data_IF_401700056073
#
_entry.id   IF_401700056073
#
_cell.length_a   1.000
_cell.length_b   1.000
_cell.length_c   1.000
_cell.angle_alpha   90.00
_cell.angle_beta   90.00
_cell.angle_gamma   90.00
#
_symmetry.space_group_name_H-M   'P 1'
#
loop_
_entity.id
_entity.type
_entity.pdbx_description
1 polymer ?
#
# COMPACT_ATOMS: atom_id res chain seq x y z
N UNK A 1 -14.84 4.64 -12.30
CA UNK A 1 -15.98 5.32 -10.90
C UNK A 1 -16.63 6.72 -11.00
N UNK A 2 -16.77 7.47 -12.07
CA UNK A 2 -17.54 8.55 -11.87
C UNK A 2 -18.00 9.24 -10.61
N UNK A 3 -19.04 8.09 -10.20
CA UNK A 3 -19.88 8.16 -9.69
C UNK A 3 -19.49 8.50 -8.25
N UNK A 4 -18.80 7.69 -7.75
CA UNK A 4 -17.53 8.60 -6.56
C UNK A 4 -17.55 9.82 -6.89
N UNK A 5 -17.57 10.98 -7.70
CA UNK A 5 -17.64 11.97 -7.48
C UNK A 5 -19.00 12.75 -6.87
N UNK A 6 -19.66 12.35 -6.65
CA UNK A 6 -20.83 12.76 -6.19
C UNK A 6 -20.97 12.39 -4.81
N UNK A 7 -20.32 12.15 -4.30
CA UNK A 7 -19.85 12.04 -2.64
C UNK A 7 -19.62 13.36 -2.62
N UNK A 8 -19.71 13.68 -0.71
CA UNK A 8 -19.86 14.69 -0.37
C UNK A 8 -18.10 14.55 -0.27
N UNK A 9 -16.89 15.89 0.02
CA UNK A 9 -15.65 15.67 0.32
C UNK A 9 -16.22 15.74 1.80
N UNK A 10 -16.10 14.66 2.07
CA UNK A 10 -15.87 14.65 4.08
C UNK A 10 -14.51 14.04 4.86
N UNK A 11 -14.22 13.94 5.59
CA UNK A 11 -12.74 12.87 6.66
C UNK A 11 -14.02 12.25 7.49
N UNK A 12 -13.53 11.30 7.43
CA UNK A 12 -14.25 9.85 8.00
C UNK A 12 -13.35 9.04 9.18
N UNK A 13 -12.23 10.27 9.39
CA UNK A 13 -11.45 9.38 10.63
C UNK A 13 -10.47 10.71 11.01
N UNK A 14 -9.91 10.59 11.85
CA UNK A 14 -8.84 11.59 12.74
C UNK A 14 -7.45 11.36 12.33
N UNK A 15 -7.08 10.49 11.40
CA UNK A 15 -5.88 9.88 10.32
C UNK A 15 -6.29 10.65 9.37
N UNK A 16 -7.32 11.24 8.69
CA UNK A 16 -7.67 11.65 7.68
C UNK A 16 -7.60 13.06 7.65
N UNK A 17 -7.90 13.87 8.75
CA UNK A 17 -7.68 14.94 9.82
C UNK A 17 -6.01 15.68 9.31
N UNK A 18 -5.32 14.92 10.36
CA UNK A 18 -4.18 14.67 10.33
C UNK A 18 -3.40 14.59 8.92
N UNK A 19 -3.98 14.05 8.08
CA UNK A 19 -3.19 14.25 6.29
C UNK A 19 -3.75 16.08 6.01
N UNK A 20 -4.69 16.30 6.72
CA UNK A 20 -4.92 17.62 5.85
C UNK A 20 -4.37 18.60 6.29
N UNK A 21 -4.45 18.37 8.27
CA UNK A 21 -3.11 19.54 8.52
C UNK A 21 -1.59 19.09 7.98
N UNK A 22 -1.11 17.82 7.19
CA UNK A 22 -0.24 17.86 6.98
C UNK A 22 -0.05 18.31 5.61
N UNK A 23 -0.83 18.41 4.79
CA UNK A 23 -1.19 19.24 3.54
C UNK A 23 -0.85 21.24 3.72
N UNK A 24 -1.26 21.45 4.94
CA UNK A 24 -1.23 22.80 4.83
C UNK A 24 0.33 23.18 5.64
N UNK A 25 0.58 22.52 6.65
CA UNK A 25 1.77 22.23 8.10
C UNK A 25 2.14 20.77 7.86
N UNK A 26 3.36 20.40 7.32
CA UNK A 26 3.69 18.78 7.88
C UNK A 26 4.79 19.34 9.02
N UNK A 27 4.18 17.82 10.01
CA UNK A 27 4.85 18.14 10.80
C UNK A 27 4.70 16.34 11.89
N UNK A 28 5.03 15.65 11.99
CA UNK A 28 5.47 14.30 12.85
C UNK A 28 5.14 14.72 14.25
N UNK A 29 5.66 15.74 14.82
CA UNK A 29 5.61 16.63 15.90
C UNK A 29 4.48 16.23 16.16
N UNK A 30 3.39 16.98 15.55
CA UNK A 30 2.30 17.63 15.93
C UNK A 30 1.07 16.54 15.05
N UNK A 31 1.66 15.47 15.18
CA UNK A 31 0.65 14.68 14.53
C UNK A 31 -0.26 14.97 13.24
N UNK A 32 0.61 16.03 12.06
CA UNK A 32 0.33 16.63 10.90
C UNK A 32 1.40 16.04 9.75
N UNK A 33 1.16 14.47 9.18
CA UNK A 33 0.00 13.79 9.80
C UNK A 33 1.20 12.63 10.82
N UNK A 34 0.84 11.66 12.01
CA UNK A 34 1.87 10.57 12.55
C UNK A 34 2.63 10.22 12.55
N UNK A 35 3.36 10.09 12.52
CA UNK A 35 4.71 8.69 12.13
C UNK A 35 4.49 7.84 11.44
N UNK A 36 5.03 7.65 9.89
CA UNK A 36 6.13 7.68 9.44
C UNK A 36 5.95 9.12 9.20
N UNK A 37 4.83 10.00 8.76
CA UNK A 37 4.48 11.38 8.05
C UNK A 37 4.29 10.93 6.52
N UNK A 38 4.11 9.44 5.63
CA UNK A 38 3.64 9.31 4.62
C UNK A 38 3.92 9.88 3.92
N UNK A 39 5.13 10.73 3.46
CA UNK A 39 6.03 11.59 2.71
C UNK A 39 5.35 11.54 1.21
N UNK A 40 5.00 10.41 0.79
CA UNK A 40 4.29 10.68 -1.07
C UNK A 40 2.67 10.82 -1.26
N UNK A 41 2.07 10.35 0.16
CA UNK A 41 0.73 10.91 0.39
C UNK A 41 0.01 12.12 0.63
N UNK A 42 1.09 13.34 1.41
CA UNK A 42 1.22 14.52 1.45
C UNK A 42 1.67 15.06 0.80
N UNK A 43 2.88 14.79 -0.26
CA UNK A 43 3.42 15.53 -1.41
C UNK A 43 1.53 14.97 -2.71
N UNK A 44 1.39 14.10 -2.78
CA UNK A 44 0.65 14.03 -3.66
C UNK A 44 -0.68 14.81 -3.35
N UNK A 45 -0.90 15.45 -2.35
CA UNK A 45 -1.92 16.14 -1.73
C UNK A 45 -1.89 17.48 -1.78
N UNK A 46 -0.65 17.77 -1.54
CA UNK A 46 -0.10 19.17 -1.51
C UNK A 46 -0.35 19.53 -3.19
N UNK A 47 -0.15 18.64 -4.17
CA UNK A 47 0.12 19.05 -5.56
C UNK A 47 -1.44 19.16 -5.56
N UNK A 48 -2.34 18.41 -5.52
CA UNK A 48 -3.42 18.40 -5.42
C UNK A 48 -3.98 20.19 -4.76
N UNK A 49 -3.50 20.40 -3.60
CA UNK A 49 -4.26 21.62 -3.11
C UNK A 49 -3.81 22.98 -3.73
N UNK A 50 -2.94 22.90 -4.71
CA UNK A 50 -1.84 24.00 -5.32
C UNK A 50 -3.50 24.66 -6.58
N UNK A 51 -3.89 23.15 -6.97
CA UNK A 51 -5.20 23.48 -7.48
C UNK A 51 -7.15 24.20 -6.78
N UNK A 52 -6.61 23.02 -5.41
CA UNK A 52 -8.12 23.38 -4.71
C UNK A 52 -8.30 24.09 -3.73
N UNK A 53 -7.24 24.81 -3.27
CA UNK A 53 -6.61 25.57 -2.01
C UNK A 53 -8.03 25.22 -0.65
N UNK A 54 -7.97 23.80 -1.01
CA UNK A 54 -8.88 23.10 0.62
C UNK A 54 -8.04 21.89 0.52
N UNK A 55 -7.39 21.87 1.80
CA UNK A 55 -6.65 21.04 2.44
C UNK A 55 -7.40 19.23 2.15
N UNK A 56 -8.26 19.55 2.83
CA UNK A 56 -9.51 18.52 2.85
C UNK A 56 -9.86 17.81 1.71
N UNK A 57 -10.45 18.75 0.52
CA UNK A 57 -10.48 18.16 -0.45
C UNK A 57 -8.94 17.78 -1.28
N UNK A 58 -7.98 17.97 -0.51
CA UNK A 58 -6.94 17.99 -1.78
C UNK A 58 -6.37 16.22 -1.18
N UNK A 59 -6.79 16.24 0.85
CA UNK A 59 -6.80 14.55 0.95
C UNK A 59 -7.79 13.59 0.34
N UNK A 60 -8.89 14.01 0.08
CA UNK A 60 -10.26 13.11 -0.14
C UNK A 60 -9.64 12.61 -1.39
N UNK A 61 -9.15 14.34 -2.61
CA UNK A 61 -9.18 13.39 -3.85
C UNK A 61 -7.55 12.63 -4.29
N UNK A 62 -6.87 12.91 -3.04
CA UNK A 62 -5.69 12.40 -3.57
C UNK A 62 -5.85 10.71 -2.82
N UNK A 63 -6.52 10.50 -1.95
CA UNK A 63 -7.25 9.04 -1.87
C UNK A 63 -7.88 8.20 -3.00
N UNK A 64 -8.95 9.55 -3.47
CA UNK A 64 -10.31 8.63 -4.53
C UNK A 64 -9.11 8.52 -5.56
N UNK A 65 -8.55 9.37 -6.14
CA UNK A 65 -7.75 9.50 -7.17
C UNK A 65 -6.10 8.22 -7.33
N UNK A 66 -5.94 8.50 -6.74
CA UNK A 66 -4.97 7.04 -5.72
C UNK A 66 -5.26 6.02 -5.87
N UNK A 67 -6.89 5.93 -5.58
CA UNK A 67 -7.66 4.52 -5.80
C UNK A 67 -8.14 4.01 -6.79
N UNK A 68 -8.85 4.85 -7.66
CA UNK A 68 -9.53 4.41 -9.31
C UNK A 68 -8.44 3.44 -9.58
N UNK A 69 -7.08 3.65 -9.83
CA UNK A 69 -5.99 2.63 -10.82
C UNK A 69 -6.74 0.90 -10.19
N UNK A 70 -7.06 1.22 -9.06
CA UNK A 70 -7.29 -0.51 -8.50
C UNK A 70 -7.97 -1.36 -8.90
N UNK A 71 -9.17 -1.30 -9.54
CA UNK A 71 -10.20 -2.44 -10.45
C UNK A 71 -9.24 -2.36 -11.78
N UNK A 72 -8.81 -1.80 -12.96
CA UNK A 72 -8.22 -1.83 -13.83
C UNK A 72 -6.69 -2.55 -13.95
N UNK A 73 -5.79 -2.08 -12.87
CA UNK A 73 -4.60 -2.68 -12.25
C UNK A 73 -5.13 -4.67 -12.16
N UNK A 74 -6.15 -5.03 -11.12
CA UNK A 74 -6.39 -6.28 -10.89
C UNK A 74 -6.63 -6.74 -11.95
N UNK A 75 -7.75 -6.57 -13.04
CA UNK A 75 -7.88 -7.24 -14.31
C UNK A 75 -7.07 -7.03 -14.94
N UNK A 76 -5.92 -6.41 -15.27
CA UNK A 76 -4.70 -6.90 -16.14
C UNK A 76 -3.97 -7.48 -15.33
N UNK A 77 -3.88 -7.52 -13.91
CA UNK A 77 -3.21 -8.39 -13.79
C UNK A 77 -3.50 -10.03 -13.48
N UNK A 78 -4.74 -9.89 -13.50
CA UNK A 78 -5.31 -11.26 -13.75
C UNK A 78 -5.60 -12.10 -15.12
N UNK A 79 -6.16 -11.01 -16.26
CA UNK A 79 -5.71 -11.29 -17.54
C UNK A 79 -3.92 -11.97 -18.07
N UNK A 80 -3.22 -11.05 -17.52
CA UNK A 80 -2.04 -11.32 -17.89
C UNK A 80 -1.41 -12.65 -16.76
N UNK A 81 -1.76 -13.18 -16.18
CA UNK A 81 -1.55 -14.21 -15.09
C UNK A 81 -1.89 -15.43 -15.37
N UNK A 82 -3.29 -14.70 -16.30
CA UNK A 82 -4.17 -16.61 -16.30
C UNK A 82 -4.30 -16.94 -18.17
N UNK A 83 -3.53 -15.58 -18.98
CA UNK A 83 -3.31 -15.79 -20.08
C UNK A 83 -4.79 -15.60 -21.00
N UNK A 84 -5.66 -15.13 -20.29
CA UNK A 84 -7.54 -15.28 -20.29
C UNK A 84 -7.71 -13.61 -20.81
N UNK A 85 -7.39 -13.35 -21.86
CA UNK A 85 -8.47 -12.00 -22.44
C UNK A 85 -9.49 -11.00 -22.08
N UNK A 86 -10.53 -12.37 -22.21
CA UNK A 86 -11.96 -12.66 -22.28
C UNK A 86 -12.27 -12.21 -20.69
N UNK A 87 -11.27 -12.39 -19.66
CA UNK A 87 -11.67 -12.29 -17.89
C UNK A 87 -11.56 -10.63 -17.93
N UNK A 88 -11.10 -9.88 -18.68
CA UNK A 88 -10.95 -8.53 -18.68
C UNK A 88 -11.87 -7.44 -18.02
N UNK A 89 -12.67 -7.54 -19.33
CA UNK A 89 -14.03 -6.68 -18.65
C UNK A 89 -14.86 -7.49 -17.21
N UNK A 90 -15.32 -8.76 -17.12
CA UNK A 90 -15.53 -9.39 -16.14
C UNK A 90 -15.03 -9.26 -14.53
N UNK A 91 -13.49 -8.52 -14.50
CA UNK A 91 -12.63 -8.64 -13.27
C UNK A 91 -12.62 -7.14 -13.35
N UNK A 92 -12.98 -6.20 -13.84
CA UNK A 92 -13.12 -4.85 -13.95
C UNK A 92 -14.15 -4.37 -13.36
N UNK A 93 -14.93 -4.72 -13.93
CA UNK A 93 -16.30 -4.93 -13.35
C UNK A 93 -16.58 -5.28 -12.11
N UNK A 94 -15.87 -6.67 -11.79
CA UNK A 94 -15.99 -6.97 -10.64
C UNK A 94 -15.09 -6.25 -9.70
N UNK A 95 -14.34 -5.64 -9.96
CA UNK A 95 -13.94 -4.52 -9.16
C UNK A 95 -14.17 -3.54 -9.07
N UNK A 96 -15.07 -2.95 -9.74
CA UNK A 96 -15.46 -1.84 -9.88
C UNK A 96 -16.69 -2.04 -8.10
N UNK A 97 -17.49 -2.89 -8.29
CA UNK A 97 -18.57 -3.57 -7.78
C UNK A 97 -18.03 -4.13 -6.30
N UNK A 98 -16.67 -4.16 -6.03
CA UNK A 98 -16.08 -4.69 -4.46
C UNK A 98 -16.04 -3.63 -3.31
N UNK A 99 -17.15 -3.49 -2.99
CA UNK A 99 -17.36 -2.49 -1.64
C UNK A 99 -15.96 -1.63 -1.23
N UNK A 100 -15.16 -2.43 -0.78
CA UNK A 100 -13.62 -1.68 -0.28
C UNK A 100 -13.14 -0.76 -1.18
N UNK A 101 -13.42 -0.67 -2.43
CA UNK A 101 -12.86 -0.20 -3.66
C UNK A 101 -13.70 1.16 -3.07
N UNK A 102 -14.87 1.72 -3.36
CA UNK A 102 -15.63 3.17 -3.01
C UNK A 102 -14.97 3.38 -1.63
N UNK A 103 -14.73 2.41 -0.43
CA UNK A 103 -14.47 2.50 1.06
C UNK A 103 -13.15 3.28 1.15
N UNK A 104 -11.85 2.33 0.29
CA UNK A 104 -10.80 3.20 0.41
C UNK A 104 -10.62 4.31 -0.21
N UNK A 105 -11.30 4.66 -1.25
CA UNK A 105 -11.17 6.14 -2.30
C UNK A 105 -11.86 6.70 -1.53
N UNK A 106 -13.02 6.74 -0.45
CA UNK A 106 -13.65 7.76 -0.36
C UNK A 106 -13.03 8.22 1.79
N UNK A 107 -12.55 7.72 1.99
CA UNK A 107 -12.05 7.31 3.36
C UNK A 107 -11.18 8.54 3.48
N UNK A 108 -10.18 8.95 2.46
CA UNK A 108 -9.29 10.22 2.70
C UNK A 108 -7.65 9.84 3.25
N UNK A 109 -7.76 8.11 3.20
CA UNK A 109 -6.23 7.63 3.75
C UNK A 109 -5.79 6.83 2.47
N UNK A 110 -4.21 6.49 2.62
CA UNK A 110 -3.11 6.12 1.77
C UNK A 110 -3.38 4.74 1.49
N UNK A 111 -4.28 4.39 2.00
CA UNK A 111 -4.53 2.99 1.81
C UNK A 111 -4.68 2.12 0.20
N UNK A 112 -5.89 3.09 -0.39
CA UNK A 112 -6.16 2.39 -1.60
C UNK A 112 -4.95 3.29 -2.82
N UNK A 113 -4.19 4.60 -2.67
CA UNK A 113 -3.16 4.79 -3.57
C UNK A 113 -2.03 3.34 -3.33
N UNK A 114 -1.39 3.08 -1.97
CA UNK A 114 -0.81 2.19 -1.70
C UNK A 114 -0.43 0.76 -2.48
N UNK A 115 -1.63 0.55 -1.91
CA UNK A 115 -2.33 -0.60 -2.78
C UNK A 115 -2.27 -0.70 -4.70
N UNK A 116 -2.74 0.33 -4.98
CA UNK A 116 -3.07 0.64 -6.51
C UNK A 116 -1.23 0.73 -7.11
N UNK A 117 -0.41 1.38 -6.14
CA UNK A 117 1.19 1.34 -6.54
C UNK A 117 1.63 -0.16 -6.26
N UNK A 118 1.19 -0.81 -5.50
CA UNK A 118 1.52 -2.34 -5.26
C UNK A 118 0.56 -3.53 -6.30
N UNK A 119 -0.08 -3.30 -6.66
CA UNK A 119 -0.91 -3.85 -7.80
C UNK A 119 0.20 -3.56 -9.55
N UNK A 120 0.31 -2.12 -9.28
CA UNK A 120 1.42 -1.74 -10.49
C UNK A 120 2.74 -2.16 -10.78
N UNK A 121 3.25 -2.77 -9.39
CA UNK A 121 4.59 -3.04 -9.29
C UNK A 121 4.28 -4.80 -9.77
N UNK A 122 3.34 -5.53 -8.77
CA UNK A 122 2.98 -6.39 -9.24
C UNK A 122 2.72 -6.92 -10.87
N UNK A 123 1.84 -6.74 -11.32
CA UNK A 123 1.47 -6.06 -13.16
C UNK A 123 2.67 -5.92 -13.40
N UNK A 124 3.92 -5.31 -13.25
CA UNK A 124 4.77 -4.46 -14.25
C UNK A 124 5.95 -6.17 -14.43
N UNK A 125 6.28 -6.68 -12.75
CA UNK A 125 6.33 -7.88 -12.97
C UNK A 125 6.13 -9.24 -13.64
N UNK A 126 4.78 -9.35 -13.82
CA UNK A 126 4.44 -10.36 -14.39
C UNK A 126 4.51 -10.58 -15.76
N UNK A 127 5.51 -11.56 -15.94
CA UNK A 127 5.96 -11.89 -17.70
C UNK A 127 4.95 -12.05 -18.67
N UNK A 128 5.18 -11.31 -19.43
CA UNK A 128 4.65 -11.46 -21.26
C UNK A 128 4.90 -12.35 -21.69
N UNK A 129 6.19 -12.87 -21.45
CA UNK A 129 7.04 -14.17 -22.29
C UNK A 129 7.64 -15.05 -20.75
N UNK A 130 8.57 -16.03 -21.24
CA UNK A 130 8.81 -16.92 -20.60
C UNK A 130 10.67 -16.27 -20.50
N UNK A 131 10.57 -14.84 -20.53
CA UNK A 131 11.39 -14.30 -20.98
C UNK A 131 11.77 -14.01 -19.41
N UNK A 132 12.66 -13.21 -18.20
CA UNK A 132 12.97 -12.71 -17.23
C UNK A 132 12.59 -11.18 -17.77
N UNK A 133 12.16 -10.60 -16.48
CA UNK A 133 12.17 -9.05 -16.85
C UNK A 133 13.24 -8.38 -17.29
N UNK A 134 12.49 -7.40 -17.97
CA UNK A 134 13.44 -6.04 -18.53
C UNK A 134 13.92 -5.16 -17.41
N UNK A 135 15.20 -4.59 -17.70
CA UNK A 135 15.66 -3.39 -16.94
C UNK A 135 14.74 -2.49 -16.45
N UNK A 136 13.74 -2.19 -17.73
CA UNK A 136 12.87 -1.02 -17.48
C UNK A 136 11.60 -1.77 -16.62
N UNK A 137 11.40 -2.38 -17.00
CA UNK A 137 10.06 -3.45 -15.86
C UNK A 137 10.93 -3.43 -14.45
N UNK A 138 11.48 -3.76 -14.70
CA UNK A 138 12.38 -3.82 -12.76
C UNK A 138 12.51 -2.74 -12.23
N UNK A 139 12.89 -1.65 -13.15
CA UNK A 139 13.01 -0.32 -12.62
C UNK A 139 11.49 0.28 -12.18
N UNK A 140 10.63 0.15 -13.02
CA UNK A 140 9.32 0.50 -13.01
C UNK A 140 8.96 -0.03 -11.37
N UNK A 141 8.63 -1.23 -10.92
CA UNK A 141 8.27 -2.40 -10.23
C UNK A 141 8.88 -1.88 -8.50
N UNK A 142 10.43 -1.23 -8.72
CA UNK A 142 11.09 -0.73 -7.57
C UNK A 142 10.56 0.67 -7.62
N UNK A 143 10.44 1.85 -8.15
CA UNK A 143 9.96 2.51 -8.46
C UNK A 143 8.29 2.50 -7.98
N UNK A 144 7.20 1.73 -8.24
CA UNK A 144 6.24 1.74 -7.63
C UNK A 144 6.20 0.80 -6.34
N UNK A 145 6.91 0.38 -5.88
CA UNK A 145 7.67 -0.42 -4.46
C UNK A 145 8.12 0.97 -3.48
N UNK A 146 8.92 1.60 -4.15
CA UNK A 146 9.00 3.16 -3.04
C UNK A 146 8.37 3.92 -3.11
N UNK A 147 7.31 4.23 -3.94
CA UNK A 147 6.10 4.98 -3.73
C UNK A 147 5.63 4.11 -2.89
N UNK A 148 5.07 3.13 -3.52
CA UNK A 148 4.24 2.28 -2.37
C UNK A 148 4.45 2.28 -0.60
N UNK A 149 5.77 2.23 -0.03
CA UNK A 149 6.42 2.26 0.97
C UNK A 149 6.08 3.83 1.25
N UNK A 150 6.52 4.92 0.47
CA UNK A 150 6.49 6.08 0.81
C UNK A 150 4.92 6.64 1.36
N UNK A 151 3.94 6.33 0.31
CA UNK A 151 2.38 6.10 0.43
C UNK A 151 2.15 5.22 2.51
N UNK A 152 2.83 4.03 2.52
CA UNK A 152 2.38 3.69 3.61
C UNK A 152 3.28 2.69 4.03
N UNK A 153 4.10 2.72 4.87
CA UNK A 153 5.29 1.75 4.68
C UNK A 153 5.10 0.88 5.76
N UNK A 154 4.18 1.08 6.80
CA UNK A 154 3.33 -0.38 7.43
C UNK A 154 2.99 -1.49 5.96
N UNK A 155 2.75 -1.62 4.94
CA UNK A 155 2.55 -2.12 3.81
C UNK A 155 4.06 -2.83 3.14
N UNK A 156 5.24 -2.61 4.36
CA UNK A 156 6.59 -3.27 3.57
C UNK A 156 6.30 -5.08 3.58
N UNK A 157 5.59 -6.01 4.33
CA UNK A 157 5.67 -6.95 4.66
C UNK A 157 4.34 -7.15 2.74
N UNK A 158 3.52 -6.35 2.46
CA UNK A 158 3.35 -6.51 0.98
C UNK A 158 4.50 -6.44 0.10
N UNK A 159 5.94 -5.58 0.19
CA UNK A 159 6.54 -5.41 -0.65
C UNK A 159 7.25 -6.35 -0.49
N UNK A 160 7.37 -7.74 0.23
CA UNK A 160 7.89 -8.77 0.05
C UNK A 160 7.72 -9.76 -1.00
N UNK A 161 6.83 -9.72 -1.59
CA UNK A 161 6.32 -10.37 -2.94
C UNK A 161 7.21 -10.01 -3.86
N UNK A 162 6.57 -8.58 -4.63
CA UNK A 162 7.52 -8.00 -5.68
C UNK A 162 8.69 -7.81 -5.41
N UNK A 163 9.68 -7.66 -4.14
CA UNK A 163 11.10 -8.04 -4.20
C UNK A 163 11.69 -9.61 -4.49
N UNK A 164 11.03 -10.35 -4.12
CA UNK A 164 11.27 -11.92 -4.32
C UNK A 164 11.18 -12.20 -5.77
N UNK A 165 10.19 -11.47 -6.40
CA UNK A 165 9.65 -11.82 -7.62
C UNK A 165 10.51 -11.24 -8.84
N UNK A 166 11.33 -9.77 -8.42
CA UNK A 166 12.35 -9.41 -8.88
C UNK A 166 13.67 -9.57 -8.57
N UNK A 167 13.76 -10.12 -7.33
CA UNK A 167 15.17 -10.66 -7.28
C UNK A 167 15.79 -11.62 -8.00
N UNK A 168 14.70 -12.32 -9.18
CA UNK A 168 15.59 -13.56 -9.51
C UNK A 168 15.63 -13.91 -10.98
N UNK A 169 16.44 -12.39 -11.42
CA UNK A 169 16.64 -12.59 -12.67
C UNK A 169 18.36 -11.63 -12.64
N UNK A 170 18.81 -12.01 -11.34
CA UNK A 170 20.33 -11.28 -11.46
C UNK A 170 20.77 -9.45 -12.17
N UNK A 171 19.30 -9.35 -12.28
CA UNK A 171 19.33 -7.53 -12.29
C UNK A 171 18.73 -6.61 -11.02
N UNK A 172 19.06 -7.44 -9.59
CA UNK A 172 18.48 -6.56 -8.63
C UNK A 172 18.66 -5.42 -8.48
N UNK A 173 19.63 -4.74 -9.35
CA UNK A 173 20.13 -3.61 -8.75
C UNK A 173 19.30 -2.23 -9.63
N UNK A 174 18.26 -2.68 -10.53
CA UNK A 174 17.57 -2.24 -11.72
C UNK A 174 16.41 -1.90 -10.81
N UNK A 175 15.54 -3.09 -9.80
CA UNK A 175 14.70 -3.09 -9.12
C UNK A 175 14.93 -2.05 -7.92
N UNK A 176 15.71 -2.25 -6.90
CA UNK A 176 16.62 -1.61 -6.04
C UNK A 176 17.25 -0.06 -5.64
N UNK A 177 17.51 -0.02 -6.82
CA UNK A 177 17.94 1.93 -7.10
C UNK A 177 16.72 2.79 -7.16
N UNK A 178 15.79 2.32 -8.09
CA UNK A 178 14.25 2.83 -7.62
C UNK A 178 13.86 3.25 -6.67
N UNK A 179 13.99 1.95 -5.76
CA UNK A 179 12.95 1.88 -4.24
C UNK A 179 14.12 2.61 -3.05
N UNK A 180 15.80 2.88 -3.76
CA UNK A 180 16.53 3.65 -2.71
C UNK A 180 16.58 5.64 -3.25
N UNK A 181 16.13 5.27 -4.26
CA UNK A 181 15.77 7.03 -5.06
C UNK A 181 14.55 7.40 -4.22
N UNK A 182 13.73 6.97 -4.04
CA UNK A 182 11.89 7.70 -3.64
C UNK A 182 12.01 7.09 -1.89
N UNK A 183 12.89 6.73 -1.52
CA UNK A 183 13.25 6.38 -0.19
C UNK A 183 13.94 7.28 0.16
N UNK A 184 15.21 8.04 -0.88
CA UNK A 184 16.07 9.22 -0.52
C UNK A 184 15.25 10.49 -0.81
N UNK A 185 14.34 10.46 -1.79
CA UNK A 185 13.44 11.70 -1.53
C UNK A 185 12.26 11.96 0.05
N UNK A 186 11.66 10.95 -0.18
CA UNK A 186 10.75 10.60 0.97
C UNK A 186 11.61 11.38 2.39
N UNK A 187 12.62 10.76 2.61
CA UNK A 187 14.24 11.15 3.38
C UNK A 187 14.06 12.57 3.84
N UNK A 188 14.34 12.97 2.78
CA UNK A 188 14.58 14.64 2.40
C UNK A 188 12.95 15.69 2.61
N UNK A 189 12.17 15.08 2.38
CA UNK A 189 11.07 15.85 2.59
C UNK A 189 11.02 16.00 4.15
N UNK A 190 10.60 14.60 4.93
CA UNK A 190 10.35 14.35 6.65
C UNK A 190 12.01 15.19 7.12
N UNK A 191 12.98 15.35 6.82
CA UNK A 191 14.26 15.83 7.25
C UNK A 191 13.93 17.23 7.09
N UNK A 192 13.25 18.04 6.20
CA UNK A 192 12.64 19.30 6.17
C UNK A 192 12.02 19.87 6.76
N UNK A 193 10.81 19.09 7.47
CA UNK A 193 9.95 19.49 8.35
C UNK A 193 10.79 19.50 9.42
N UNK A 194 10.88 18.53 10.11
CA UNK A 194 11.29 18.21 11.62
C UNK A 194 12.54 17.32 11.84
N UNK A 195 13.85 17.44 10.86
CA UNK A 195 15.02 17.12 11.16
C UNK A 195 15.29 15.81 12.40
N UNK A 196 16.24 16.48 12.91
CA UNK A 196 16.85 15.35 13.90
C UNK A 196 15.51 15.21 14.65
N UNK A 197 14.19 15.35 15.11
CA UNK A 197 13.62 15.31 15.61
C UNK A 197 12.29 14.25 15.32
N UNK A 198 12.34 14.14 13.73
CA UNK A 198 11.62 13.21 12.85
C UNK A 198 11.67 11.58 14.02
N UNK A 199 13.66 11.02 14.23
CA UNK A 199 13.96 10.06 14.72
C UNK A 199 13.48 9.59 15.93
N UNK A 200 13.86 10.88 16.71
CA UNK A 200 13.19 11.10 18.21
C UNK A 200 11.71 10.41 18.43
N UNK A 201 11.01 11.04 17.53
CA UNK A 201 9.42 10.92 17.49
C UNK A 201 9.44 9.44 16.80
N UNK A 202 9.98 9.18 15.89
CA UNK A 202 9.59 7.71 15.45
C UNK A 202 10.46 6.57 16.13
N UNK A 203 11.22 7.06 17.42
CA UNK A 203 11.17 6.10 18.76
C UNK A 203 10.69 6.24 19.25
N UNK A 204 10.00 7.22 19.73
CA UNK A 204 8.81 7.71 20.81
C UNK A 204 7.39 6.73 20.39
N UNK A 205 7.33 6.86 18.75
CA UNK A 205 5.75 6.44 18.59
C UNK A 205 5.96 4.93 18.24
N UNK A 206 7.02 4.05 17.51
CA UNK A 206 7.16 2.57 17.49
C UNK A 206 7.27 2.19 19.25
N UNK A 207 7.90 3.06 19.99
CA UNK A 207 7.74 2.44 21.42
C UNK A 207 6.69 2.08 22.07
N UNK A 208 5.74 3.68 22.15
CA UNK A 208 4.68 3.53 22.71
C UNK A 208 3.50 2.37 22.01
N UNK A 209 3.40 2.55 20.41
CA UNK A 209 2.34 1.79 19.72
C UNK A 209 2.87 0.15 20.15
N UNK A 210 4.25 -0.38 20.50
CA UNK A 210 4.50 -1.80 20.88
C UNK A 210 4.29 -1.97 22.32
N UNK A 211 4.42 -0.84 22.85
CA UNK A 211 4.14 -1.43 24.03
C UNK A 211 3.19 -1.29 25.60
N UNK A 212 2.49 0.21 24.96
CA UNK A 212 1.20 1.27 25.65
C UNK A 212 0.14 1.24 24.73
N UNK A 213 0.08 1.55 23.35
CA UNK A 213 -1.49 1.21 22.93
C UNK A 213 -1.88 0.84 21.33
N UNK A 214 -0.61 0.70 20.97
CA UNK A 214 -0.50 -0.58 19.42
C UNK A 214 -1.31 -1.84 19.75
N UNK A 215 -1.58 -2.18 20.35
CA UNK A 215 -2.55 -3.18 20.82
C UNK A 215 -1.65 -4.30 20.48
N UNK A 216 -0.06 -4.93 20.45
CA UNK A 216 0.78 -5.52 20.72
C UNK A 216 0.63 -6.74 21.17
N UNK A 217 1.40 -8.55 21.00
CA UNK A 217 1.84 -9.21 21.33
C UNK A 217 2.51 -8.86 23.34
N UNK A 218 2.90 -8.29 23.26
CA UNK A 218 4.24 -7.54 24.24
C UNK A 218 3.18 -6.44 24.83
N UNK A 219 2.23 -6.02 24.63
CA UNK A 219 1.61 -5.34 25.63
C UNK A 219 0.37 -6.16 26.11
N UNK A 220 -0.18 -7.27 25.98
CA UNK A 220 -0.74 -8.25 25.93
C UNK A 220 -0.63 -9.55 25.87
N UNK A 221 0.12 -10.42 27.08
CA UNK A 221 0.68 -11.43 27.38
C UNK A 221 -0.36 -12.96 26.08
N UNK A 222 -1.47 -12.99 26.01
CA UNK A 222 -1.92 -13.77 25.85
C UNK A 222 -2.53 -14.00 24.71
N UNK A 223 -1.49 -13.37 23.81
CA UNK A 223 -1.90 -12.98 22.03
C UNK A 223 -2.13 -13.65 20.85
N UNK A 224 -1.41 -15.02 21.15
CA UNK A 224 -0.98 -16.12 20.53
C UNK A 224 -2.26 -16.87 20.25
N UNK A 225 -3.00 -17.13 21.79
CA UNK A 225 -3.90 -17.35 22.13
C UNK A 225 -5.30 -16.88 22.13
N UNK A 226 -5.36 -15.38 21.55
CA UNK A 226 -6.03 -14.90 20.94
C UNK A 226 -6.34 -14.50 19.33
N UNK A 227 -4.89 -14.50 18.27
CA UNK A 227 -5.07 -14.98 17.51
C UNK A 227 -5.79 -16.58 16.76
N UNK A 228 -5.42 -17.25 17.66
CA UNK A 228 -6.33 -18.84 17.52
C UNK A 228 -7.16 -19.28 18.06
N UNK A 229 -7.91 -18.17 19.27
CA UNK A 229 -9.17 -17.80 18.91
C UNK A 229 -9.98 -16.89 18.26
N UNK A 230 -9.33 -15.88 17.54
CA UNK A 230 -10.18 -15.37 16.51
C UNK A 230 -10.50 -16.03 15.09
N UNK A 231 -8.94 -16.87 15.08
CA UNK A 231 -9.22 -17.86 13.80
C UNK A 231 -10.27 -18.87 13.69
N UNK A 232 -10.07 -19.48 15.16
CA UNK A 232 -11.34 -20.46 15.16
C UNK A 232 -12.68 -19.83 15.79
N UNK A 233 -13.34 -18.61 15.88
CA UNK A 233 -14.42 -17.79 15.81
C UNK A 233 -14.79 -17.35 14.47
N UNK A 234 -13.28 -17.27 13.56
CA UNK A 234 -14.07 -16.06 12.25
C UNK A 234 -13.82 -17.19 11.20
N UNK A 235 -13.37 -18.22 11.45
CA UNK A 235 -12.85 -18.79 10.05
C UNK A 235 -13.62 -20.34 10.36
N UNK A 236 -13.99 -21.28 11.97
CA UNK A 236 -13.89 -22.12 11.91
C UNK A 236 -12.77 -23.10 12.78
N UNK A 237 -12.94 -23.59 13.70
CA UNK A 237 -11.62 -24.73 14.22
C UNK A 237 -11.11 -25.09 13.14
N UNK A 238 -11.78 -25.49 11.87
CA UNK A 238 -11.07 -26.23 11.11
C UNK A 238 -10.01 -25.89 10.19
N UNK A 239 -9.85 -24.03 10.55
CA UNK A 239 -8.89 -23.48 9.82
C UNK A 239 -7.76 -23.98 9.32
N UNK A 240 -7.28 -24.65 10.33
CA UNK A 240 -5.76 -25.52 10.17
C UNK A 240 -5.74 -26.18 8.99
N UNK A 241 -7.11 -27.14 8.61
CA UNK A 241 -7.02 -27.33 7.22
C UNK A 241 -7.02 -26.90 5.91
N UNK A 242 -7.04 -25.40 6.47
CA UNK A 242 -6.85 -24.63 4.92
C UNK A 242 -5.33 -24.02 4.68
N UNK A 243 -4.35 -24.68 5.61
CA UNK A 243 -2.59 -24.36 5.56
C UNK A 243 -2.49 -25.07 4.52
N UNK A 244 -2.50 -26.32 4.46
CA UNK A 244 -2.30 -27.49 3.71
C UNK A 244 -2.65 -27.32 1.98
N UNK A 245 -3.97 -26.82 2.04
CA UNK A 245 -4.42 -26.04 0.92
C UNK A 245 -3.81 -24.77 -0.09
N UNK A 246 -3.53 -24.24 1.01
CA UNK A 246 -2.74 -22.50 0.43
C UNK A 246 -1.32 -23.03 0.36
N UNK A 247 -0.65 -24.08 1.56
CA UNK A 247 0.64 -24.24 1.16
C UNK A 247 1.06 -25.45 -0.19
N UNK A 248 -0.02 -26.09 -0.89
CA UNK A 248 -0.23 -26.81 -1.87
C UNK A 248 0.27 -25.49 -2.99
N UNK A 249 -0.97 -24.54 -2.85
CA UNK A 249 -1.43 -23.55 -4.05
C UNK A 249 0.01 -22.64 -4.07
N UNK A 250 1.06 -22.85 -2.50
CA UNK A 250 2.33 -21.35 -3.21
C UNK A 250 2.96 -22.96 -3.71
N UNK A 251 3.15 -24.14 -3.16
CA UNK A 251 4.03 -25.04 -4.16
C UNK A 251 3.70 -25.16 -5.71
N UNK A 252 2.77 -25.12 -5.98
CA UNK A 252 2.21 -25.29 -7.28
C UNK A 252 2.64 -24.20 -8.13
N UNK A 253 2.91 -22.97 -7.77
CA UNK A 253 3.09 -21.45 -8.04
C UNK A 253 4.20 -21.90 -7.92
N UNK A 254 5.48 -22.69 -7.08
CA UNK A 254 6.80 -22.61 -7.41
C UNK A 254 7.20 -23.17 -8.63
N UNK A 255 6.43 -24.25 -8.92
CA UNK A 255 7.03 -25.61 -9.91
C UNK A 255 6.31 -25.39 -11.13
N UNK A 256 5.22 -24.47 -11.25
CA UNK A 256 4.88 -23.88 -12.60
C UNK A 256 5.60 -22.74 -12.98
N UNK A 257 6.97 -22.16 -12.36
CA UNK A 257 7.84 -21.46 -13.01
C UNK A 257 9.08 -22.30 -13.82
N UNK A 258 9.15 -23.55 -13.65
CA UNK A 258 10.21 -24.23 -14.09
C UNK A 258 10.32 -24.65 -15.78
#
# INVERSE_FOLDING_TARGET
MVWLLGFPVALDSDDALNFAHGVTRFSVLEFAPHFPGYPVFIWLARLLNLGLADSIAAVHYASLLGTVPIPPLLAWLVVRRWQAPGLLAPFWLLGLGLPLVPALGLAGLSDGPALAAWLGALLALTPRTHATASARRLMLAGALIGIMLGLRPSYFVLALLPLLLGGQGGRTRCLLLPILLVGLLCLAFVWQGDGWAYFSEGRRFTSGHFTLWGNTAAAHGDRLLSWYQTLNTQFSPLWPLALPLLWLGIRNMATAGG
#
